data_IF_785484798251
#
_entry.id   IF_785484798251
#
_cell.length_a   1.000
_cell.length_b   1.000
_cell.length_c   1.000
_cell.angle_alpha   90.00
_cell.angle_beta   90.00
_cell.angle_gamma   90.00
#
_symmetry.space_group_name_H-M   'P 1'
#
loop_
_entity.id
_entity.type
_entity.pdbx_description
1 polymer ?
#
# COMPACT_ATOMS: atom_id res chain seq x y z
N UNK A 1 -47.45 -3.38 -44.69
CA UNK A 1 -47.30 -3.94 -43.41
C UNK A 1 -45.92 -4.61 -43.09
N UNK A 2 -46.07 -5.80 -44.27
CA UNK A 2 -44.40 -6.73 -43.96
C UNK A 2 -43.17 -6.15 -44.15
N UNK A 3 -42.79 -4.30 -44.42
CA UNK A 3 -41.48 -4.32 -43.92
C UNK A 3 -41.26 -3.50 -42.83
N UNK A 4 -42.79 -2.84 -42.52
CA UNK A 4 -42.27 -2.38 -40.75
C UNK A 4 -41.63 -3.71 -40.01
N UNK A 5 -42.53 -4.78 -39.99
CA UNK A 5 -41.95 -6.30 -39.06
C UNK A 5 -40.61 -6.43 -39.32
N UNK A 6 -39.99 -6.44 -40.59
CA UNK A 6 -38.70 -6.65 -40.97
C UNK A 6 -38.11 -5.97 -40.45
N UNK A 7 -38.03 -4.46 -40.45
CA UNK A 7 -37.21 -3.62 -39.75
C UNK A 7 -37.17 -3.43 -38.14
N UNK A 8 -38.31 -3.47 -37.37
CA UNK A 8 -38.61 -3.68 -36.46
C UNK A 8 -37.63 -5.24 -35.79
N UNK A 9 -38.10 -6.24 -36.29
CA UNK A 9 -36.59 -7.55 -35.60
C UNK A 9 -35.24 -7.60 -36.24
N UNK A 10 -35.37 -6.46 -37.53
CA UNK A 10 -33.57 -6.54 -37.53
C UNK A 10 -33.12 -5.49 -36.58
N UNK A 11 -33.29 -4.48 -36.01
CA UNK A 11 -33.39 -3.62 -34.79
C UNK A 11 -33.33 -4.39 -33.84
N UNK A 12 -34.42 -5.10 -33.41
CA UNK A 12 -33.89 -5.82 -32.45
C UNK A 12 -32.91 -6.82 -31.86
N UNK A 13 -32.67 -7.63 -33.45
CA UNK A 13 -31.50 -8.43 -33.90
C UNK A 13 -30.14 -7.84 -33.31
N UNK A 14 -29.95 -6.67 -34.10
CA UNK A 14 -28.87 -6.30 -33.98
C UNK A 14 -28.65 -5.30 -32.16
N UNK A 15 -29.92 -4.65 -31.81
CA UNK A 15 -29.58 -4.30 -30.38
C UNK A 15 -29.28 -5.45 -29.45
N UNK A 16 -29.43 -7.06 -29.99
CA UNK A 16 -29.40 -8.22 -29.14
C UNK A 16 -28.07 -8.76 -29.04
N UNK A 17 -27.57 -8.45 -30.46
CA UNK A 17 -26.35 -8.47 -30.67
C UNK A 17 -25.30 -7.76 -30.15
N UNK A 18 -25.26 -6.34 -30.10
CA UNK A 18 -24.58 -5.42 -29.40
C UNK A 18 -24.93 -5.65 -27.97
N UNK A 19 -25.79 -5.84 -26.64
CA UNK A 19 -25.37 -6.46 -25.52
C UNK A 19 -24.91 -7.68 -25.77
N UNK A 20 -25.09 -8.76 -26.13
CA UNK A 20 -24.34 -9.90 -26.48
C UNK A 20 -22.67 -9.48 -25.90
N UNK A 21 -22.01 -9.01 -27.51
CA UNK A 21 -21.23 -8.38 -27.45
C UNK A 21 -20.26 -7.75 -26.40
N UNK A 22 -20.67 -6.44 -25.93
CA UNK A 22 -20.61 -5.60 -24.31
C UNK A 22 -20.49 -6.56 -23.54
N UNK A 23 -21.16 -7.16 -23.35
CA UNK A 23 -20.74 -8.67 -21.63
C UNK A 23 -19.82 -9.50 -22.03
N UNK A 24 -19.95 -9.87 -23.54
CA UNK A 24 -18.42 -10.39 -24.09
C UNK A 24 -16.87 -9.65 -23.84
N UNK A 25 -16.94 -8.89 -24.11
CA UNK A 25 -15.81 -7.26 -23.82
C UNK A 25 -15.83 -7.68 -22.64
N UNK A 26 -16.91 -7.37 -22.03
CA UNK A 26 -16.31 -7.14 -20.28
C UNK A 26 -15.95 -8.16 -19.09
N UNK A 27 -16.29 -9.50 -19.99
CA UNK A 27 -16.00 -10.91 -18.95
C UNK A 27 -14.88 -11.01 -19.86
N UNK A 28 -14.33 -10.75 -20.99
CA UNK A 28 -12.55 -10.81 -21.58
C UNK A 28 -11.75 -9.95 -20.68
N UNK A 29 -12.05 -8.61 -20.27
CA UNK A 29 -11.47 -7.21 -20.19
C UNK A 29 -11.60 -7.99 -18.21
N UNK A 30 -12.51 -8.41 -17.59
CA UNK A 30 -12.85 -8.93 -16.15
C UNK A 30 -11.31 -9.95 -16.14
N UNK A 31 -11.18 -10.77 -17.08
CA UNK A 31 -10.06 -11.89 -17.35
C UNK A 31 -8.91 -11.40 -17.66
N UNK A 32 -8.75 -10.57 -18.23
CA UNK A 32 -7.84 -10.05 -18.47
C UNK A 32 -6.98 -9.07 -17.18
N UNK A 33 -7.56 -8.60 -16.91
CA UNK A 33 -7.25 -7.89 -15.85
C UNK A 33 -7.09 -9.12 -14.61
N UNK A 34 -7.86 -9.53 -14.58
CA UNK A 34 -7.81 -10.98 -13.30
C UNK A 34 -6.08 -11.29 -13.61
N UNK A 35 -5.82 -12.01 -14.92
CA UNK A 35 -4.12 -12.49 -15.28
C UNK A 35 -3.25 -11.17 -15.09
N UNK A 36 -3.51 -10.47 -15.58
CA UNK A 36 -2.44 -9.21 -15.33
C UNK A 36 -2.44 -9.17 -13.50
N UNK A 37 -3.02 -8.99 -12.51
CA UNK A 37 -3.16 -8.99 -10.89
C UNK A 37 -2.65 -9.71 -10.54
N UNK A 38 -2.29 -11.46 -11.19
CA UNK A 38 -1.55 -12.58 -10.73
C UNK A 38 -0.29 -12.48 -11.62
N UNK A 39 0.05 -11.71 -12.66
CA UNK A 39 1.25 -11.47 -12.86
C UNK A 39 2.61 -11.54 -12.12
N UNK A 40 2.93 -12.92 -11.63
CA UNK A 40 4.60 -12.51 -10.50
C UNK A 40 5.50 -11.15 -11.37
N UNK A 41 5.23 -10.05 -10.95
CA UNK A 41 6.40 -9.49 -11.64
C UNK A 41 8.24 -9.79 -10.96
N UNK A 42 8.65 -10.63 -11.79
CA UNK A 42 10.05 -10.69 -11.54
C UNK A 42 10.59 -9.54 -11.69
N UNK A 43 11.59 -9.07 -10.63
CA UNK A 43 12.09 -7.72 -10.49
C UNK A 43 13.36 -8.23 -10.49
N UNK A 44 14.30 -8.03 -11.27
CA UNK A 44 15.75 -8.56 -11.49
C UNK A 44 16.19 -7.23 -10.94
N UNK A 45 16.75 -7.30 -9.79
CA UNK A 45 17.80 -6.68 -8.90
C UNK A 45 19.25 -6.86 -9.64
N UNK A 46 19.71 -5.72 -10.30
CA UNK A 46 21.38 -6.35 -10.51
C UNK A 46 22.10 -5.78 -9.29
N UNK A 47 23.24 -6.79 -8.63
CA UNK A 47 24.10 -6.97 -8.20
C UNK A 47 24.69 -5.92 -7.88
N UNK A 48 24.71 -5.15 -6.64
CA UNK A 48 25.72 -4.05 -6.74
C UNK A 48 27.18 -4.11 -6.71
N UNK A 49 27.96 -3.12 -7.08
CA UNK A 49 29.37 -3.41 -7.50
C UNK A 49 29.76 -3.46 -6.42
N UNK A 50 31.02 -4.19 -6.25
CA UNK A 50 31.75 -4.19 -4.76
C UNK A 50 31.99 -3.45 -4.30
N UNK A 51 32.28 -2.13 -4.40
CA UNK A 51 32.78 -0.83 -4.55
C UNK A 51 31.40 -0.61 -3.79
N UNK A 52 30.39 -0.16 -4.56
CA UNK A 52 28.94 -0.05 -3.94
C UNK A 52 28.13 -0.43 -2.66
N UNK A 53 28.31 -1.57 -2.54
CA UNK A 53 28.99 -2.55 -1.41
C UNK A 53 29.14 -1.73 -0.34
N UNK A 54 30.45 -1.89 -0.52
CA UNK A 54 31.25 -1.11 0.59
C UNK A 54 30.77 -0.11 0.81
N UNK A 55 30.61 0.88 0.57
CA UNK A 55 30.31 2.55 0.33
C UNK A 55 28.85 2.40 1.27
N UNK A 56 27.73 1.49 0.70
CA UNK A 56 26.54 1.37 1.28
C UNK A 56 27.00 0.81 2.84
N UNK A 57 27.70 -0.28 2.74
CA UNK A 57 27.92 -0.11 4.48
C UNK A 57 28.52 0.06 5.36
N UNK A 58 29.74 1.32 4.85
CA UNK A 58 30.44 2.72 5.89
C UNK A 58 29.37 3.38 5.64
N UNK A 59 28.06 4.12 5.26
CA UNK A 59 27.05 4.90 5.07
C UNK A 59 26.42 4.84 6.19
N UNK A 60 25.89 5.67 7.28
CA UNK A 60 24.95 5.72 8.20
C UNK A 60 23.54 5.07 7.26
N UNK A 61 22.94 4.11 7.25
CA UNK A 61 21.38 3.91 6.75
C UNK A 61 20.38 5.29 7.33
N UNK A 62 19.83 5.83 6.38
CA UNK A 62 18.80 6.63 6.68
C UNK A 62 17.02 5.82 7.17
N UNK A 63 16.32 6.07 8.14
CA UNK A 63 15.91 5.68 8.46
C UNK A 63 14.27 6.20 7.58
N UNK A 64 13.72 4.93 7.12
CA UNK A 64 12.36 5.10 6.55
C UNK A 64 11.15 4.64 7.27
N UNK A 65 10.39 5.33 7.39
CA UNK A 65 9.10 5.65 8.32
C UNK A 65 8.10 5.26 7.46
N UNK A 66 7.57 3.76 7.60
CA UNK A 66 6.25 3.55 7.29
C UNK A 66 4.75 3.53 8.00
N UNK A 67 3.79 4.06 7.70
CA UNK A 67 2.58 3.44 7.75
C UNK A 67 2.30 2.34 8.09
N UNK A 68 1.13 1.49 8.17
CA UNK A 68 0.50 0.47 8.07
C UNK A 68 -0.94 0.10 7.07
N UNK A 69 -1.61 0.94 7.72
CA UNK A 69 -3.33 1.33 6.93
C UNK A 69 -3.25 2.03 5.97
N UNK A 70 -3.81 1.32 4.76
CA UNK A 70 -4.03 2.47 3.75
C UNK A 70 -2.65 2.39 2.83
N UNK A 71 -1.68 1.85 3.67
CA UNK A 71 0.17 2.08 2.98
C UNK A 71 0.51 0.66 2.90
N UNK A 72 0.83 0.11 3.49
CA UNK A 72 1.63 -1.32 3.17
C UNK A 72 0.44 -2.40 3.32
N UNK A 73 -0.47 -2.36 3.86
CA UNK A 73 -1.51 -3.07 4.17
C UNK A 73 -3.10 -2.54 3.44
N UNK A 74 -4.09 -3.55 3.57
CA UNK A 74 -5.69 -2.72 3.74
C UNK A 74 -5.93 -3.84 4.35
N UNK A 75 -6.75 -3.20 5.53
CA UNK A 75 -7.79 -4.21 6.49
C UNK A 75 -9.48 -3.79 7.04
N UNK A 76 -9.97 -4.64 7.25
CA UNK A 76 -11.34 -4.57 7.71
C UNK A 76 -11.83 -5.24 8.79
N UNK A 77 -12.91 -5.20 9.21
CA UNK A 77 -13.18 -5.92 10.43
C UNK A 77 -14.54 -6.24 10.01
N UNK A 78 -15.08 -7.47 11.03
CA UNK A 78 -16.09 -8.22 10.58
C UNK A 78 -17.39 -6.68 11.10
N UNK A 79 -18.61 -6.70 9.58
CA UNK A 79 -19.69 -6.34 9.43
C UNK A 79 -19.49 -4.69 8.57
N UNK A 80 -18.16 -4.58 8.63
CA UNK A 80 -17.59 -3.47 7.76
C UNK A 80 -16.98 -3.90 6.33
N UNK A 81 -18.05 -3.34 5.36
CA UNK A 81 -17.79 -4.07 4.28
C UNK A 81 -16.99 -2.17 3.46
N UNK A 82 -15.35 -2.41 3.35
CA UNK A 82 -14.70 -1.40 2.50
C UNK A 82 -14.71 -1.73 0.75
N UNK A 83 -15.05 -0.72 0.10
CA UNK A 83 -14.68 -1.11 -1.34
C UNK A 83 -13.78 -1.18 -2.08
N UNK A 84 -12.69 -1.04 -1.35
CA UNK A 84 -11.49 -1.01 -1.24
C UNK A 84 -10.73 -2.71 -2.28
N UNK A 85 -11.29 -3.12 -1.21
CA UNK A 85 -11.25 -4.64 -1.70
C UNK A 85 -12.13 -5.30 -2.45
N UNK A 86 -12.03 -6.03 -3.89
CA UNK A 86 -12.98 -6.67 -4.53
C UNK A 86 -13.52 -7.73 -4.02
N UNK A 87 -14.75 -7.98 -4.02
CA UNK A 87 -15.93 -8.88 -2.89
C UNK A 87 -15.25 -9.97 -3.43
N UNK A 88 -15.33 -11.06 -2.66
CA UNK A 88 -14.66 -12.02 -3.01
C UNK A 88 -13.43 -12.33 -2.79
N UNK A 89 -12.71 -11.41 -2.51
CA UNK A 89 -10.71 -12.08 -2.77
C UNK A 89 -10.54 -12.23 -1.03
N UNK A 90 -9.50 -13.34 -0.95
CA UNK A 90 -9.48 -14.11 0.24
C UNK A 90 -8.22 -12.95 0.90
N UNK A 91 -8.59 -12.74 2.19
CA UNK A 91 -7.64 -12.29 2.92
C UNK A 91 -6.05 -12.50 3.06
N UNK A 92 -4.73 -11.78 2.72
CA UNK A 92 -3.76 -12.83 3.00
C UNK A 92 -3.47 -13.44 4.92
N UNK A 93 -3.98 -12.79 5.38
CA UNK A 93 -4.43 -13.14 6.87
C UNK A 93 -5.19 -12.57 7.84
N UNK A 94 -5.44 -13.19 8.98
CA UNK A 94 -6.74 -13.06 9.36
C UNK A 94 -5.95 -12.75 11.12
N UNK A 95 -6.34 -11.40 11.77
CA UNK A 95 -6.05 -11.32 12.93
C UNK A 95 -6.98 -11.26 14.21
N UNK A 96 -7.18 -12.03 15.14
CA UNK A 96 -8.49 -11.98 16.07
C UNK A 96 -7.64 -10.85 17.31
N UNK A 97 -8.13 -10.03 17.79
CA UNK A 97 -7.85 -8.78 18.79
C UNK A 97 -8.82 -8.69 20.04
N UNK A 98 -8.19 -8.43 20.88
CA UNK A 98 -8.97 -8.16 21.83
C UNK A 98 -8.94 -6.72 22.49
N UNK A 99 -9.99 -5.98 21.76
CA UNK A 99 -10.47 -4.85 22.03
C UNK A 99 -11.43 -4.88 22.99
N UNK A 100 -11.61 -4.06 24.33
CA UNK A 100 -12.34 -3.54 25.53
C UNK A 100 -12.99 -5.14 25.74
N UNK A 101 -11.80 -6.44 25.99
CA UNK A 101 -12.60 -7.39 26.13
C UNK A 101 -13.80 -7.83 25.08
N UNK A 102 -13.68 -7.67 24.02
CA UNK A 102 -14.34 -8.46 22.87
C UNK A 102 -13.52 -8.49 22.01
N UNK A 103 -13.50 -9.88 21.13
CA UNK A 103 -12.65 -9.94 20.08
C UNK A 103 -13.05 -9.77 18.88
N UNK A 104 -11.99 -9.41 18.71
CA UNK A 104 -12.60 -8.17 17.07
C UNK A 104 -11.76 -9.27 16.03
N UNK A 105 -12.11 -9.53 14.74
CA UNK A 105 -11.54 -10.30 13.97
C UNK A 105 -11.15 -8.84 12.72
N UNK A 106 -9.92 -9.10 12.58
CA UNK A 106 -9.61 -8.34 11.04
C UNK A 106 -9.12 -8.63 10.02
N UNK A 107 -9.46 -9.07 8.49
CA UNK A 107 -9.17 -9.13 7.45
C UNK A 107 -8.33 -8.16 6.95
N UNK A 108 -6.66 -9.13 6.82
CA UNK A 108 -6.07 -8.18 6.47
C UNK A 108 -5.61 -8.36 4.61
N UNK A 109 -5.25 -7.77 4.27
CA UNK A 109 -4.75 -7.60 2.57
C UNK A 109 -3.38 -6.81 2.43
N UNK A 110 -2.19 -7.12 1.85
CA UNK A 110 -1.41 -6.78 1.56
C UNK A 110 -1.25 -6.46 0.54
N UNK A 111 -0.88 -4.94 0.12
CA UNK A 111 -0.19 -4.10 -0.78
C UNK A 111 0.37 -5.06 -2.20
N UNK A 112 0.17 -5.18 -3.24
CA UNK A 112 0.62 -6.14 -3.89
C UNK A 112 2.76 -5.70 -3.81
N UNK A 113 3.24 -6.89 -3.83
CA UNK A 113 4.68 -6.80 -3.94
C UNK A 113 5.45 -6.07 -2.20
N UNK A 114 4.27 -5.90 -1.54
CA UNK A 114 4.94 -5.51 -0.10
C UNK A 114 6.02 -6.04 0.65
N UNK A 115 6.02 -7.32 0.69
CA UNK A 115 7.19 -8.12 1.20
C UNK A 115 8.83 -8.35 0.14
N UNK A 116 8.24 -7.92 -0.82
CA UNK A 116 9.51 -7.85 -1.77
C UNK A 116 10.27 -6.12 -1.47
N UNK A 117 9.09 -5.41 -1.14
CA UNK A 117 9.42 -3.96 -0.90
C UNK A 117 10.13 -3.94 0.74
N UNK A 118 9.23 -4.41 1.34
CA UNK A 118 10.13 -4.72 2.30
C UNK A 118 11.91 -4.67 2.05
N UNK A 119 11.98 -6.10 2.28
CA UNK A 119 12.79 -6.72 2.22
C UNK A 119 14.35 -6.21 1.59
N UNK A 120 13.92 -5.36 0.28
CA UNK A 120 14.81 -4.63 -0.30
C UNK A 120 15.15 -3.23 -0.10
N UNK A 121 13.69 -2.43 0.56
CA UNK A 121 14.50 -1.17 1.47
C UNK A 121 14.93 -1.38 2.83
N UNK A 122 14.72 -2.64 3.34
CA UNK A 122 15.35 -2.90 4.46
C UNK A 122 17.14 -2.86 4.22
N UNK A 123 17.85 -3.49 2.82
CA UNK A 123 18.82 -3.24 2.67
C UNK A 123 19.48 -1.70 2.73
N UNK A 124 18.60 -0.92 2.62
CA UNK A 124 19.05 0.80 2.50
C UNK A 124 18.68 1.62 3.51
N UNK A 125 17.55 1.20 4.51
CA UNK A 125 17.13 1.98 5.47
C UNK A 125 17.04 0.85 6.48
N UNK A 126 17.03 1.73 7.47
CA UNK A 126 16.60 1.27 9.29
C UNK A 126 15.18 1.40 8.27
N UNK A 127 14.17 0.11 8.47
CA UNK A 127 12.80 0.47 9.17
C UNK A 127 12.13 0.58 9.83
N UNK A 128 11.43 1.60 10.38
CA UNK A 128 10.47 1.68 11.23
C UNK A 128 8.78 1.88 10.92
N UNK A 129 8.08 1.92 11.63
CA UNK A 129 6.84 1.32 11.97
C UNK A 129 6.51 2.44 12.81
N UNK A 130 5.53 3.63 12.32
CA UNK A 130 4.69 4.12 12.98
C UNK A 130 3.13 4.77 12.15
N UNK A 131 2.30 4.14 13.30
CA UNK A 131 0.84 3.45 12.61
C UNK A 131 -0.05 4.78 13.63
N UNK A 132 -1.16 5.25 13.40
CA UNK A 132 -1.99 5.81 14.05
C UNK A 132 -2.55 4.98 14.78
N UNK A 133 -2.88 3.93 14.25
CA UNK A 133 -3.20 2.26 14.68
C UNK A 133 -2.91 1.79 16.33
N UNK A 134 -4.26 1.21 17.24
CA UNK A 134 -3.65 0.65 18.46
C UNK A 134 -2.73 -0.62 18.70
N UNK A 135 -1.85 -0.42 19.65
CA UNK A 135 -0.65 -1.01 19.57
C UNK A 135 -0.81 -2.54 19.44
N UNK A 136 -2.46 -3.02 20.05
CA UNK A 136 -2.52 -4.70 19.79
C UNK A 136 -2.69 -4.90 18.77
N UNK A 137 -3.58 -4.44 17.85
CA UNK A 137 -3.61 -4.52 16.50
C UNK A 137 -1.94 -4.55 15.46
N UNK A 138 -1.47 -3.28 15.95
CA UNK A 138 -0.85 -2.52 14.77
C UNK A 138 0.97 -3.60 14.99
N UNK A 139 0.89 -3.95 16.10
CA UNK A 139 1.95 -5.08 16.51
C UNK A 139 2.01 -6.43 16.12
N UNK A 140 0.42 -7.03 16.17
CA UNK A 140 0.24 -8.31 15.38
C UNK A 140 -0.07 -7.95 14.05
N UNK A 141 0.13 -7.11 12.99
CA UNK A 141 0.15 -6.79 11.95
C UNK A 141 1.27 -6.44 11.43
N UNK A 142 2.29 -6.03 11.91
CA UNK A 142 3.68 -5.73 11.89
C UNK A 142 4.28 -7.27 11.94
N UNK A 143 3.97 -7.98 13.16
CA UNK A 143 4.88 -9.10 13.14
C UNK A 143 4.74 -10.44 11.86
N UNK A 144 3.02 -9.82 10.90
CA UNK A 144 2.87 -10.93 10.09
C UNK A 144 3.87 -10.60 9.05
N UNK A 145 3.93 -8.83 8.73
CA UNK A 145 4.88 -8.37 7.33
C UNK A 145 6.06 -8.72 8.13
N UNK A 146 6.98 -8.92 9.06
CA UNK A 146 8.23 -9.30 9.72
C UNK A 146 8.64 -10.77 8.83
N UNK A 147 7.65 -11.37 9.32
CA UNK A 147 7.58 -12.63 8.90
C UNK A 147 8.88 -13.35 9.51
N UNK A 148 9.00 -13.08 10.86
CA UNK A 148 10.08 -13.28 11.52
C UNK A 148 12.01 -12.81 10.78
N UNK A 149 12.05 -12.01 9.79
CA UNK A 149 13.16 -11.43 9.17
C UNK A 149 13.66 -10.62 10.19
N UNK A 150 13.03 -9.84 11.11
CA UNK A 150 13.51 -9.29 12.43
C UNK A 150 14.32 -7.32 11.34
N UNK A 151 13.25 -7.44 10.30
CA UNK A 151 13.28 -5.84 9.77
C UNK A 151 12.67 -4.70 10.50
N UNK A 152 11.66 -5.21 11.35
CA UNK A 152 11.01 -4.61 11.54
C UNK A 152 10.79 -4.38 13.34
N UNK A 153 11.94 -4.13 13.74
CA UNK A 153 12.13 -3.57 14.89
C UNK A 153 11.84 -2.63 15.93
N UNK A 154 11.41 -1.72 15.22
CA UNK A 154 11.22 0.15 15.94
C UNK A 154 9.90 -0.19 15.59
N UNK A 155 9.09 0.23 16.02
CA UNK A 155 7.48 0.35 16.27
C UNK A 155 7.08 1.18 17.04
N UNK A 156 6.26 2.49 16.40
CA UNK A 156 5.46 3.50 17.36
C UNK A 156 3.98 3.56 16.54
N UNK A 157 3.30 3.50 17.94
CA UNK A 157 1.89 3.32 17.58
C UNK A 157 1.01 4.58 18.01
N UNK A 158 -0.44 4.55 17.94
CA UNK A 158 -1.30 5.33 18.63
C UNK A 158 -0.62 6.36 19.73
N UNK A 159 -0.82 5.69 20.78
CA UNK A 159 0.30 6.28 22.20
C UNK A 159 1.36 7.17 21.82
N UNK A 160 1.69 7.16 20.93
CA UNK A 160 3.40 7.66 20.05
C UNK A 160 2.34 8.92 19.51
N UNK A 161 1.67 9.05 18.96
CA UNK A 161 1.10 10.20 18.03
C UNK A 161 0.27 11.47 18.95
N UNK A 162 0.95 12.39 18.22
CA UNK A 162 -0.40 13.26 19.59
C UNK A 162 -1.31 13.96 18.57
N UNK A 163 -2.28 13.81 19.31
CA UNK A 163 -3.69 14.20 18.98
C UNK A 163 -3.74 15.72 18.90
N UNK A 164 -4.23 16.05 16.85
CA UNK A 164 -4.09 17.71 16.91
C UNK A 164 -5.28 18.04 16.06
N UNK A 165 -6.42 18.90 16.03
CA UNK A 165 -7.90 19.13 15.65
C UNK A 165 -8.29 17.52 15.08
N UNK A 166 -7.96 16.71 15.91
CA UNK A 166 -8.54 15.66 16.21
C UNK A 166 -8.12 14.25 14.88
N UNK A 167 -6.95 14.80 14.18
CA UNK A 167 -6.34 14.13 13.86
C UNK A 167 -4.96 13.64 14.38
N UNK A 168 -4.44 12.33 14.62
CA UNK A 168 -3.27 12.23 15.18
C UNK A 168 -2.36 11.88 13.91
N UNK A 169 -1.72 12.91 14.88
CA UNK A 169 0.03 13.70 14.16
C UNK A 169 1.33 12.91 14.66
N UNK A 170 2.31 12.45 13.72
CA UNK A 170 3.81 11.38 13.92
C UNK A 170 4.40 12.62 14.60
N UNK A 171 4.98 12.26 15.51
CA UNK A 171 6.40 13.15 15.79
C UNK A 171 7.62 12.37 15.11
N UNK A 172 7.71 13.01 13.84
CA UNK A 172 9.09 12.27 13.71
C UNK A 172 10.57 12.76 14.76
N UNK A 173 10.24 13.72 15.25
CA UNK A 173 11.53 14.26 16.16
C UNK A 173 11.58 12.83 17.13
N UNK A 174 10.51 11.91 17.40
CA UNK A 174 10.60 11.39 18.38
C UNK A 174 11.42 10.20 17.81
N UNK A 175 11.40 9.78 16.59
CA UNK A 175 12.34 8.62 15.91
C UNK A 175 13.63 9.18 15.73
N UNK A 176 14.22 9.94 15.06
CA UNK A 176 15.58 10.79 15.37
C UNK A 176 15.66 12.55 15.54
N UNK A 177 16.79 12.75 15.78
CA UNK A 177 16.95 14.19 15.78
C UNK A 177 17.26 15.34 14.81
N UNK A 178 17.87 14.11 13.73
CA UNK A 178 18.18 15.10 12.36
C UNK A 178 16.82 14.08 11.85
N UNK A 179 16.20 14.83 11.35
CA UNK A 179 15.10 14.98 10.33
C UNK A 179 15.21 14.65 8.82
N UNK A 180 16.48 15.26 8.77
CA UNK A 180 17.03 15.00 6.79
C UNK A 180 17.33 13.72 6.92
N UNK A 181 17.58 12.90 7.95
CA UNK A 181 17.91 11.40 7.94
C UNK A 181 16.59 10.42 7.86
N UNK A 182 15.46 11.18 8.17
CA UNK A 182 14.18 10.71 7.89
C UNK A 182 13.60 10.82 6.57
N UNK A 183 12.65 9.44 6.06
CA UNK A 183 11.73 9.58 4.96
C UNK A 183 10.67 9.10 5.50
N UNK A 184 9.42 9.60 5.16
CA UNK A 184 8.20 8.96 5.50
C UNK A 184 7.53 8.54 4.23
N UNK A 185 6.78 7.17 4.19
CA UNK A 185 6.05 6.84 3.15
C UNK A 185 4.13 6.30 4.26
N UNK A 186 3.37 7.43 3.94
CA UNK A 186 2.26 7.57 4.72
C UNK A 186 0.97 8.23 3.39
N UNK A 187 -0.03 7.31 3.53
CA UNK A 187 -1.48 7.77 2.73
C UNK A 187 -1.93 9.23 3.29
N UNK A 188 -1.40 9.82 4.24
CA UNK A 188 -2.03 11.18 4.72
C UNK A 188 -1.28 12.15 5.20
N UNK A 189 -1.51 12.87 4.19
CA UNK A 189 -0.39 14.29 4.63
C UNK A 189 -0.66 15.08 5.67
N UNK A 190 -1.83 14.38 6.47
CA UNK A 190 -1.83 15.01 7.65
C UNK A 190 -1.24 14.94 8.92
N UNK A 191 -0.61 13.46 9.21
CA UNK A 191 0.01 12.63 9.81
C UNK A 191 1.39 13.16 10.05
N UNK A 192 1.92 13.49 9.15
CA UNK A 192 3.39 14.54 9.32
C UNK A 192 3.68 15.64 9.15
N UNK A 193 1.90 16.44 9.28
CA UNK A 193 2.11 17.81 9.27
C UNK A 193 3.05 19.14 10.08
N UNK A 194 3.66 18.29 11.39
CA UNK A 194 4.43 19.04 12.21
C UNK A 194 5.71 19.07 11.56
N UNK A 195 6.11 18.01 10.36
CA UNK A 195 7.42 18.27 9.87
C UNK A 195 7.30 18.72 8.36
N UNK A 196 7.19 19.55 7.87
CA UNK A 196 6.42 19.70 6.11
C UNK A 196 7.79 19.93 5.36
N UNK A 197 9.25 20.00 6.34
CA UNK A 197 10.69 19.80 5.42
C UNK A 197 10.74 18.37 5.05
N UNK A 198 10.54 17.16 6.07
CA UNK A 198 10.70 16.01 5.80
C UNK A 198 10.63 15.55 4.13
N UNK A 199 11.57 14.53 3.72
CA UNK A 199 11.45 14.03 1.99
C UNK A 199 10.05 13.19 2.69
N UNK A 200 9.27 13.12 1.60
CA UNK A 200 7.79 12.58 1.57
C UNK A 200 7.58 11.11 0.19
N UNK A 201 7.47 10.21 0.88
CA UNK A 201 6.37 9.50 -0.31
C UNK A 201 5.21 9.47 -0.27
N UNK A 202 4.19 10.42 -0.85
CA UNK A 202 2.77 10.27 -0.90
C UNK A 202 2.26 8.96 -1.73
N UNK A 203 1.84 7.85 -1.30
CA UNK A 203 1.58 6.72 -1.32
C UNK A 203 -0.08 6.52 -2.18
N UNK A 204 -0.30 7.36 -2.75
CA UNK A 204 -1.50 7.55 -3.35
C UNK A 204 -1.17 6.81 -5.07
N UNK A 205 -2.42 5.97 -5.14
CA UNK A 205 -2.54 5.47 -6.33
C UNK A 205 -3.17 6.24 -7.55
N UNK A 206 -1.98 6.66 -8.02
CA UNK A 206 -2.70 7.55 -9.46
C UNK A 206 -1.06 7.83 -9.60
N UNK A 207 -0.94 7.45 -11.20
CA UNK A 207 0.61 8.29 -11.48
C UNK A 207 0.71 9.49 -11.50
N UNK A 208 1.29 10.11 -10.73
CA UNK A 208 1.82 11.47 -10.25
C UNK A 208 3.25 11.85 -9.70
N UNK A 209 3.30 12.28 -11.39
CA UNK A 209 4.99 12.67 -11.20
C UNK A 209 5.59 13.75 -9.88
N UNK A 210 6.48 13.27 -8.80
CA UNK A 210 7.36 14.05 -8.52
C UNK A 210 7.86 14.62 -8.62
N UNK A 211 7.57 16.13 -8.37
CA UNK A 211 8.84 17.00 -8.82
C UNK A 211 9.44 17.42 -7.88
N UNK A 212 10.81 16.95 -8.41
CA UNK A 212 12.12 17.30 -7.15
C UNK A 212 12.66 18.66 -7.25
N UNK A 213 12.89 19.17 -6.70
CA UNK A 213 13.82 20.59 -6.75
C UNK A 213 14.97 20.11 -6.10
N UNK A 214 15.99 20.18 -6.38
CA UNK A 214 17.37 19.81 -6.12
C UNK A 214 17.56 17.87 -5.87
N UNK A 215 17.56 16.95 -6.13
CA UNK A 215 17.88 16.38 -5.85
C UNK A 215 17.96 15.17 -6.71
N UNK A 216 18.77 14.35 -7.57
CA UNK A 216 18.35 13.48 -8.92
C UNK A 216 17.40 12.14 -8.71
N UNK A 217 17.09 12.29 -9.68
CA UNK A 217 15.74 11.66 -10.02
C UNK A 217 16.19 9.96 -9.46
N UNK A 218 15.30 9.30 -8.24
CA UNK A 218 14.92 8.09 -8.48
C UNK A 218 13.27 7.78 -8.83
N UNK A 219 13.14 7.59 -9.90
CA UNK A 219 12.32 6.77 -10.12
C UNK A 219 11.60 5.37 -9.99
N UNK A 220 11.01 5.30 -8.64
CA UNK A 220 10.25 3.89 -8.43
C UNK A 220 9.24 4.11 -8.87
N UNK A 221 8.69 3.15 -10.21
CA UNK A 221 7.35 3.45 -10.83
C UNK A 221 6.55 2.22 -10.34
N UNK A 222 5.90 2.22 -9.76
CA UNK A 222 4.99 1.29 -9.42
C UNK A 222 3.81 1.07 -10.73
N UNK A 223 3.58 0.07 -11.71
CA UNK A 223 2.39 -0.02 -12.68
C UNK A 223 1.65 -1.20 -11.57
#
# INVERSE_FOLDING_TARGET
MLSKYFLMGLRSFVSFTVKVWSVCVEAARRHVRSIIQYQTVRYDILPLSPLSRIRINQMKKKILVLDLDETLIHSHHDGVLKPTVRPGTPPDFMLKVLVDRQPIRFFVHKRPHVDFFLEVASQWYELVIFTASMEIYGAAVADKLDNNKKILNRRYYRQHCTLELGSYVKDLAAIHNDLSSIVILDNSPSAYRSHPGSHQMSGRSSVGTCTNTDYGDVEIGFS
#
